data_IF_213199749420
#
_entry.id   IF_213199749420
#
_cell.length_a   1.000
_cell.length_b   1.000
_cell.length_c   1.000
_cell.angle_alpha   90.00
_cell.angle_beta   90.00
_cell.angle_gamma   90.00
#
_symmetry.space_group_name_H-M   'P 1'
#
loop_
_entity.id
_entity.type
_entity.pdbx_description
1 polymer ?
#
# COMPACT_ATOMS: atom_id res chain seq x y z
N UNK A 1 -17.53 -13.51 18.08
CA UNK A 1 -18.09 -13.94 16.53
C UNK A 1 -17.76 -15.75 16.80
N UNK A 2 -16.86 -16.36 18.14
CA UNK A 2 -16.51 -17.73 17.74
C UNK A 2 -17.24 -18.73 17.91
N UNK A 3 -18.62 -18.52 18.73
CA UNK A 3 -19.27 -19.79 19.69
C UNK A 3 -20.73 -19.92 19.22
N UNK A 4 -21.15 -19.34 17.51
CA UNK A 4 -22.84 -19.38 17.29
C UNK A 4 -22.96 -20.39 16.11
N UNK A 5 -22.27 -21.02 15.69
CA UNK A 5 -22.14 -22.24 14.81
C UNK A 5 -21.75 -23.10 14.94
N UNK A 6 -22.13 -24.62 14.97
CA UNK A 6 -22.26 -26.15 15.46
C UNK A 6 -21.83 -26.33 16.51
N UNK A 7 -22.44 -26.29 17.25
CA UNK A 7 -22.62 -27.66 18.15
C UNK A 7 -23.73 -28.69 17.70
N UNK A 8 -23.58 -29.54 16.67
CA UNK A 8 -24.07 -31.33 16.64
C UNK A 8 -23.17 -31.73 15.24
N UNK A 9 -22.60 -33.36 15.87
CA UNK A 9 -22.35 -34.11 15.36
C UNK A 9 -20.84 -33.94 13.93
N UNK A 10 -20.05 -35.11 14.13
CA UNK A 10 -18.87 -35.46 13.39
C UNK A 10 -17.45 -34.60 13.56
N UNK A 11 -17.01 -35.33 14.56
CA UNK A 11 -15.36 -35.13 15.22
C UNK A 11 -14.27 -34.92 13.95
N UNK A 12 -14.39 -36.45 13.02
CA UNK A 12 -13.46 -36.30 12.17
C UNK A 12 -13.26 -35.36 10.65
N UNK A 13 -14.52 -35.64 10.14
CA UNK A 13 -14.87 -34.49 9.28
C UNK A 13 -14.70 -33.59 9.66
N UNK A 14 -14.72 -32.76 10.76
CA UNK A 14 -14.53 -31.14 11.02
C UNK A 14 -13.08 -31.17 11.45
N UNK A 15 -12.54 -32.08 11.49
CA UNK A 15 -10.72 -31.95 11.46
C UNK A 15 -10.04 -31.88 10.09
N UNK A 16 -11.14 -32.41 9.07
CA UNK A 16 -10.56 -32.18 7.68
C UNK A 16 -10.85 -30.91 6.69
N UNK A 17 -11.81 -30.29 7.41
CA UNK A 17 -12.27 -29.65 6.78
C UNK A 17 -11.88 -28.13 7.16
N UNK A 18 -11.74 -28.64 8.41
CA UNK A 18 -10.75 -27.44 9.28
C UNK A 18 -9.05 -27.21 8.75
N UNK A 19 -8.98 -28.19 8.41
CA UNK A 19 -7.31 -28.59 7.84
C UNK A 19 -7.40 -27.85 6.60
N UNK A 20 -8.39 -27.84 5.23
CA UNK A 20 -8.72 -27.42 4.24
C UNK A 20 -8.96 -25.92 4.43
N UNK A 21 -9.82 -25.67 5.19
CA UNK A 21 -10.12 -23.79 5.19
C UNK A 21 -9.19 -23.19 6.23
N UNK A 22 -7.82 -23.65 6.51
CA UNK A 22 -6.37 -23.29 6.83
C UNK A 22 -5.92 -23.94 6.41
N UNK A 23 -5.87 -23.73 5.13
CA UNK A 23 -4.57 -24.52 4.45
C UNK A 23 -3.70 -23.05 3.79
N UNK A 24 -2.52 -23.40 3.78
CA UNK A 24 -1.98 -21.89 3.66
C UNK A 24 -1.89 -21.82 2.02
N UNK A 25 -2.33 -22.23 1.24
CA UNK A 25 -2.51 -21.62 0.08
C UNK A 25 -4.17 -21.07 -0.02
N UNK A 26 -4.73 -21.51 0.98
CA UNK A 26 -5.94 -20.28 1.09
C UNK A 26 -5.68 -19.13 1.82
N UNK A 27 -4.63 -19.18 2.21
CA UNK A 27 -4.37 -17.76 2.89
C UNK A 27 -5.15 -16.98 4.16
N UNK A 28 -5.86 -18.08 4.82
CA UNK A 28 -6.78 -17.34 5.77
C UNK A 28 -6.41 -16.74 7.27
N UNK A 29 -5.50 -16.17 7.40
CA UNK A 29 -5.16 -15.48 8.57
C UNK A 29 -5.50 -13.86 7.89
N UNK A 30 -5.25 -13.33 8.73
CA UNK A 30 -4.86 -11.61 8.67
C UNK A 30 -3.25 -11.08 8.17
N UNK A 31 -2.88 -10.82 7.81
CA UNK A 31 -1.81 -10.01 7.13
C UNK A 31 -0.69 -9.45 8.16
N UNK A 32 0.35 -10.11 8.82
CA UNK A 32 1.13 -9.77 9.55
C UNK A 32 1.59 -8.57 9.62
N UNK A 33 1.79 -7.31 10.66
CA UNK A 33 2.46 -5.96 10.41
C UNK A 33 3.68 -6.13 9.76
N UNK A 34 4.21 -5.72 8.94
CA UNK A 34 6.08 -5.60 8.29
C UNK A 34 6.77 -4.64 9.68
N UNK A 35 7.70 -5.19 9.55
CA UNK A 35 8.95 -4.59 10.71
C UNK A 35 9.05 -3.42 10.17
N UNK A 36 8.71 -2.52 9.64
CA UNK A 36 8.87 -1.11 8.94
C UNK A 36 7.46 -0.46 8.81
N UNK A 37 7.21 -0.91 8.95
CA UNK A 37 5.53 -0.25 9.28
C UNK A 37 5.26 1.06 9.98
N UNK A 38 6.02 1.10 10.75
CA UNK A 38 6.19 2.44 11.61
C UNK A 38 6.71 3.19 11.15
N UNK A 39 7.63 3.09 10.28
CA UNK A 39 8.54 3.94 9.45
C UNK A 39 7.94 4.27 8.25
N UNK A 40 7.73 3.85 7.34
CA UNK A 40 6.25 4.12 6.53
C UNK A 40 5.22 4.91 6.82
N UNK A 41 4.44 4.83 7.94
CA UNK A 41 3.39 5.67 8.20
C UNK A 41 4.34 7.34 9.03
N UNK A 42 5.53 7.08 9.18
CA UNK A 42 6.23 8.73 9.90
C UNK A 42 6.33 8.63 8.70
N UNK A 43 6.74 8.79 7.37
CA UNK A 43 7.26 9.27 6.37
C UNK A 43 5.74 9.49 5.88
N UNK A 44 5.05 9.04 5.76
CA UNK A 44 3.71 9.61 5.26
C UNK A 44 2.87 10.46 6.10
N UNK A 45 3.38 11.00 7.24
CA UNK A 45 2.87 11.49 8.15
C UNK A 45 4.08 13.12 7.95
N UNK A 46 5.51 12.81 7.81
CA UNK A 46 6.11 13.71 7.42
C UNK A 46 6.03 14.57 6.36
N UNK A 47 6.06 13.54 5.00
CA UNK A 47 5.27 14.58 4.01
C UNK A 47 3.95 15.32 3.74
N UNK A 48 2.77 14.81 4.82
CA UNK A 48 1.73 15.26 4.57
C UNK A 48 1.83 16.78 4.92
N UNK A 49 2.67 17.02 6.79
CA UNK A 49 2.89 17.96 7.38
C UNK A 49 3.22 18.62 6.22
N UNK A 50 4.75 18.68 5.67
CA UNK A 50 5.09 19.25 4.39
C UNK A 50 4.04 19.80 3.13
N UNK A 51 3.45 19.07 2.82
CA UNK A 51 2.52 19.90 2.35
C UNK A 51 0.78 20.34 2.93
N UNK A 52 0.86 20.26 4.33
CA UNK A 52 0.05 21.12 4.99
C UNK A 52 -1.49 20.07 4.73
N UNK A 53 -0.83 18.46 4.73
CA UNK A 53 -2.58 18.00 4.56
C UNK A 53 -2.90 17.64 6.29
N UNK A 54 -4.06 17.89 6.75
CA UNK A 54 -4.51 17.71 7.58
C UNK A 54 -4.02 16.18 8.01
N UNK A 55 -4.20 16.29 9.64
CA UNK A 55 -4.22 14.42 9.50
C UNK A 55 -5.18 13.70 9.96
N UNK A 56 -6.66 13.87 9.76
CA UNK A 56 -7.77 13.22 9.47
C UNK A 56 -7.84 12.72 7.92
N UNK A 57 -7.22 13.70 7.04
CA UNK A 57 -6.70 13.21 6.02
C UNK A 57 -5.69 12.00 5.62
N UNK A 58 -4.44 12.18 6.10
CA UNK A 58 -3.51 11.80 5.68
C UNK A 58 -3.97 10.16 6.45
N UNK A 59 -4.29 10.14 7.91
CA UNK A 59 -5.15 9.20 8.86
C UNK A 59 -6.28 8.54 7.86
N UNK A 60 -7.22 9.31 7.39
CA UNK A 60 -7.41 8.45 6.40
C UNK A 60 -7.34 7.73 5.64
N UNK A 61 -6.13 8.20 4.98
CA UNK A 61 -5.19 7.35 3.48
C UNK A 61 -5.01 6.38 4.15
N UNK A 62 -4.29 6.37 5.09
CA UNK A 62 -3.19 5.10 6.00
C UNK A 62 -4.04 4.23 6.93
N UNK A 63 -5.41 4.47 7.42
CA UNK A 63 -6.10 3.18 7.96
C UNK A 63 -6.70 2.62 6.71
N UNK A 64 -7.32 3.30 5.51
CA UNK A 64 -8.30 2.62 4.19
C UNK A 64 -7.38 2.29 3.76
N UNK A 65 -5.97 2.28 3.47
CA UNK A 65 -4.74 0.90 3.04
C UNK A 65 -4.67 0.04 3.58
N UNK A 66 -4.64 0.56 5.29
CA UNK A 66 -3.98 -0.59 5.57
C UNK A 66 -5.23 -1.75 6.46
N UNK A 67 -6.61 -1.27 6.36
CA UNK A 67 -7.45 -1.68 6.66
C UNK A 67 -7.94 -2.81 5.07
N UNK A 68 -7.68 -2.61 4.16
CA UNK A 68 -7.80 -2.70 2.95
C UNK A 68 -6.85 -4.33 2.55
N UNK A 69 -5.37 -4.13 3.68
CA UNK A 69 -4.40 -5.21 3.88
C UNK A 69 -5.18 -6.07 4.17
N UNK A 70 -5.97 -5.72 5.33
CA UNK A 70 -6.56 -6.69 6.47
C UNK A 70 -5.44 -7.04 7.23
N UNK A 71 -4.50 -6.22 7.72
CA UNK A 71 -3.80 -6.15 8.92
C UNK A 71 -3.50 -5.24 9.96
N UNK A 72 -4.43 -5.85 10.71
CA UNK A 72 -4.76 -5.32 12.20
C UNK A 72 -3.64 -4.37 13.09
N UNK A 73 -2.54 -5.78 13.28
CA UNK A 73 -1.14 -5.11 13.95
C UNK A 73 -0.66 -3.89 13.56
N UNK A 74 -0.54 -3.50 11.93
CA UNK A 74 -0.39 -2.49 11.41
C UNK A 74 -1.11 -1.23 11.65
N UNK A 75 -2.66 -1.75 11.59
CA UNK A 75 -3.83 -0.63 11.85
C UNK A 75 -3.28 -0.21 13.80
N UNK A 76 -2.60 -1.07 14.69
CA UNK A 76 -2.65 -0.37 16.06
C UNK A 76 -1.03 0.43 15.88
N UNK A 77 -0.33 -0.24 15.20
CA UNK A 77 1.27 1.00 15.07
C UNK A 77 1.38 2.20 14.59
N UNK A 78 0.20 1.83 13.45
CA UNK A 78 -0.54 3.56 12.98
C UNK A 78 -1.52 4.45 14.32
N UNK A 79 -2.11 3.69 15.04
CA UNK A 79 -2.75 4.70 16.22
C UNK A 79 -1.96 4.64 17.14
N UNK A 80 -1.03 3.79 17.38
CA UNK A 80 0.13 4.19 18.56
C UNK A 80 1.19 5.64 18.01
N UNK A 81 1.60 5.58 16.66
CA UNK A 81 2.66 6.63 16.36
C UNK A 81 1.69 7.79 16.22
N UNK A 82 0.43 7.75 16.06
CA UNK A 82 -0.27 9.18 15.79
C UNK A 82 -0.49 9.43 17.18
N UNK A 83 -1.21 8.88 18.29
CA UNK A 83 -1.22 8.69 19.44
C UNK A 83 -0.20 9.09 20.76
N UNK A 84 1.02 9.09 20.38
CA UNK A 84 2.22 8.93 21.34
C UNK A 84 1.87 9.82 22.40
N UNK A 85 1.74 11.12 21.86
CA UNK A 85 2.01 12.33 22.40
C UNK A 85 0.82 13.42 22.65
N UNK A 86 -0.65 12.73 22.21
CA UNK A 86 -1.70 13.17 22.09
C UNK A 86 -2.43 13.50 23.19
N UNK A 87 -2.80 14.55 23.85
CA UNK A 87 -4.36 14.37 25.02
C UNK A 87 -4.95 13.64 25.04
N UNK A 88 -5.67 12.99 26.22
CA UNK A 88 -6.61 12.13 25.66
C UNK A 88 -7.66 12.33 25.39
N UNK A 89 -8.15 13.19 24.66
CA UNK A 89 -9.57 14.05 24.36
C UNK A 89 -9.03 13.79 23.05
N UNK A 90 -7.93 13.97 22.39
CA UNK A 90 -7.64 13.93 20.86
C UNK A 90 -6.98 12.81 20.82
N UNK A 91 -6.32 11.49 21.37
CA UNK A 91 -6.21 10.10 21.17
C UNK A 91 -7.75 9.44 21.25
N UNK A 92 -8.44 10.21 21.81
CA UNK A 92 -10.26 9.45 21.44
C UNK A 92 -11.02 10.10 20.31
N UNK A 93 -10.42 11.06 20.03
CA UNK A 93 -11.12 11.41 18.85
C UNK A 93 -10.40 10.86 17.31
N UNK A 94 -9.21 10.30 17.62
CA UNK A 94 -8.75 9.78 16.78
C UNK A 94 -8.76 7.97 16.42
N UNK A 95 -9.01 7.28 17.83
CA UNK A 95 -9.86 6.55 17.39
C UNK A 95 -11.07 6.00 16.97
N UNK A 96 -11.59 7.13 17.23
CA UNK A 96 -13.12 7.62 16.53
C UNK A 96 -13.17 7.75 14.90
N UNK A 97 -12.11 8.71 15.19
CA UNK A 97 -11.91 8.70 13.08
C UNK A 97 -11.60 7.42 12.37
N UNK A 98 -10.70 6.71 13.24
CA UNK A 98 -9.90 5.68 12.39
C UNK A 98 -11.12 4.22 12.52
N UNK A 99 -12.11 4.32 13.78
CA UNK A 99 -13.33 3.47 13.17
C UNK A 99 -14.09 4.01 12.29
N UNK A 100 -14.77 4.90 12.24
CA UNK A 100 -15.50 5.74 11.20
C UNK A 100 -14.70 5.39 10.22
N UNK A 101 -13.56 6.02 9.33
CA UNK A 101 -12.75 5.35 8.53
C UNK A 101 -13.09 3.93 8.28
N UNK A 102 -12.54 2.96 8.76
CA UNK A 102 -13.24 1.62 9.12
C UNK A 102 -14.22 1.25 8.51
N UNK A 103 -15.43 1.80 8.82
CA UNK A 103 -16.79 1.50 8.81
C UNK A 103 -16.95 1.36 6.77
N UNK A 104 -16.40 2.89 6.53
CA UNK A 104 -16.56 3.11 5.37
C UNK A 104 -15.87 2.87 4.52
N UNK A 105 -14.94 1.76 4.92
CA UNK A 105 -14.14 0.95 4.14
C UNK A 105 -14.79 -0.58 3.33
N UNK A 106 -15.91 -0.81 4.48
CA UNK A 106 -16.72 -1.99 3.61
C UNK A 106 -17.48 -1.89 2.33
N UNK A 107 -17.25 -0.17 1.91
CA UNK A 107 -17.83 -0.15 0.09
C UNK A 107 -17.10 -0.80 -0.84
N UNK A 108 -15.73 -0.82 -0.13
CA UNK A 108 -14.76 -0.49 -1.43
C UNK A 108 -13.96 -2.48 -0.86
N UNK A 109 -13.91 -2.49 0.38
CA UNK A 109 -13.05 -3.69 0.82
C UNK A 109 -13.52 -4.98 1.43
N UNK A 110 -14.89 -4.72 1.55
CA UNK A 110 -16.34 -6.14 1.95
C UNK A 110 -16.25 -5.60 3.74
N UNK A 111 -17.01 -6.56 4.11
CA UNK A 111 -17.17 -6.33 5.18
C UNK A 111 -15.94 -7.47 6.37
N UNK A 112 -15.62 -8.31 5.57
CA UNK A 112 -14.89 -9.46 6.65
C UNK A 112 -13.44 -8.71 7.01
N UNK A 113 -12.93 -8.23 5.97
CA UNK A 113 -11.84 -7.21 6.28
C UNK A 113 -11.90 -6.17 7.53
N UNK A 114 -13.49 -5.56 7.21
CA UNK A 114 -13.63 -4.26 8.35
C UNK A 114 -14.02 -4.99 9.52
N UNK A 115 -14.37 -6.52 9.88
CA UNK A 115 -15.08 -7.09 11.12
C UNK A 115 -13.87 -7.62 12.14
N UNK A 116 -12.52 -7.87 10.70
CA UNK A 116 -11.26 -8.64 11.53
C UNK A 116 -10.47 -6.99 12.12
N UNK A 117 -10.33 -6.29 11.06
CA UNK A 117 -9.17 -4.95 11.75
C UNK A 117 -9.96 -4.09 12.70
N UNK A 118 -11.50 -3.68 13.06
CA UNK A 118 -12.02 -3.23 14.01
C UNK A 118 -12.18 -3.67 15.21
N UNK A 119 -12.43 -4.89 15.06
CA UNK A 119 -12.66 -6.08 16.32
C UNK A 119 -10.93 -6.29 16.99
N UNK A 120 -10.05 -6.07 16.46
CA UNK A 120 -8.80 -6.27 16.89
C UNK A 120 -7.98 -5.22 17.55
N UNK A 121 -8.33 -3.78 16.60
CA UNK A 121 -8.32 -2.84 16.64
C UNK A 121 -8.66 -2.23 17.43
N UNK A 122 -10.16 -2.41 18.16
CA UNK A 122 -10.59 -1.91 19.46
C UNK A 122 -9.97 -3.05 20.52
N UNK A 123 -9.75 -3.87 20.54
CA UNK A 123 -9.04 -4.92 21.65
C UNK A 123 -7.65 -4.46 22.06
N UNK A 124 -7.19 -3.74 21.34
CA UNK A 124 -5.48 -2.84 21.20
C UNK A 124 -5.82 -1.84 21.82
N UNK A 125 -7.18 -1.18 21.76
CA UNK A 125 -6.91 0.35 22.46
C UNK A 125 -6.62 0.21 24.04
N UNK A 126 -5.91 1.47 24.40
CA UNK A 126 -5.82 1.39 26.02
C UNK A 126 -7.76 1.40 27.07
N UNK A 127 -7.77 0.68 28.09
CA UNK A 127 -9.01 0.74 28.62
C UNK A 127 -9.59 1.94 29.03
N UNK A 128 -9.00 3.22 29.41
CA UNK A 128 -9.34 3.99 29.46
C UNK A 128 -10.07 4.97 28.10
N UNK A 129 -9.54 4.54 26.56
CA UNK A 129 -9.89 5.54 25.73
C UNK A 129 -10.91 4.65 24.81
N UNK A 130 -11.17 2.94 25.21
CA UNK A 130 -11.99 2.05 24.74
C UNK A 130 -13.68 2.40 25.25
N UNK A 131 -13.56 2.80 26.58
CA UNK A 131 -14.07 2.60 27.46
C UNK A 131 -15.21 4.46 27.40
N UNK A 132 -14.54 5.12 26.55
CA UNK A 132 -15.02 6.20 26.37
C UNK A 132 -15.69 6.71 25.00
N UNK A 133 -15.19 5.72 23.92
CA UNK A 133 -15.69 5.74 22.55
C UNK A 133 -17.16 5.24 22.51
N UNK A 134 -18.10 6.27 21.46
CA UNK A 134 -19.37 6.47 21.15
C UNK A 134 -19.80 4.67 20.87
N UNK A 135 -20.75 4.66 21.65
CA UNK A 135 -21.67 3.07 21.40
C UNK A 135 -23.06 3.26 20.83
N UNK A 136 -23.77 4.20 20.77
CA UNK A 136 -25.23 4.17 19.82
C UNK A 136 -24.90 4.20 18.41
N UNK A 137 -25.97 3.55 18.00
CA UNK A 137 -25.49 3.37 16.31
C UNK A 137 -25.98 4.41 15.87
N UNK A 138 -26.01 5.11 15.09
CA UNK A 138 -26.43 6.65 14.12
C UNK A 138 -26.98 6.38 12.77
N UNK A 139 -26.74 4.87 12.57
CA UNK A 139 -27.57 5.32 11.45
C UNK A 139 -29.04 3.39 11.18
N UNK A 140 -29.06 3.66 11.94
CA UNK A 140 -30.48 2.92 11.88
C UNK A 140 -31.16 2.88 10.82
N UNK A 141 -32.13 2.23 10.13
CA UNK A 141 -32.91 3.10 9.05
C UNK A 141 -34.30 2.54 10.13
N UNK A 142 -35.05 3.92 9.89
CA UNK A 142 -36.67 3.50 10.23
C UNK A 142 -37.53 3.98 9.43
N UNK A 143 -38.97 4.06 9.16
CA UNK A 143 -40.04 4.41 8.56
C UNK A 143 -39.66 6.35 8.92
N UNK A 144 -39.39 6.48 9.89
CA UNK A 144 -39.31 8.30 9.61
C UNK A 144 -37.69 8.89 9.16
N UNK A 145 -36.85 7.88 8.64
CA UNK A 145 -35.61 8.49 8.62
C UNK A 145 -35.30 7.89 6.89
N UNK A 146 -35.83 7.01 6.28
CA UNK A 146 -35.37 6.08 5.54
C UNK A 146 -35.31 6.89 3.79
N UNK A 147 -36.65 7.74 3.76
CA UNK A 147 -36.59 8.50 3.10
C UNK A 147 -35.39 10.13 2.72
N UNK A 148 -34.52 10.26 3.79
CA UNK A 148 -33.75 11.21 4.29
C UNK A 148 -32.48 10.51 3.71
N UNK A 149 -32.22 9.34 4.55
CA UNK A 149 -31.35 8.31 4.04
C UNK A 149 -30.82 8.27 1.97
N UNK A 150 -31.92 8.05 1.85
CA UNK A 150 -32.12 8.25 0.30
C UNK A 150 -32.00 9.28 -0.57
N UNK A 151 -32.29 10.48 -0.14
CA UNK A 151 -31.90 12.02 -0.53
C UNK A 151 -30.41 12.52 -0.22
N UNK A 152 -30.08 12.08 0.97
CA UNK A 152 -28.43 12.31 0.93
C UNK A 152 -27.83 11.32 -0.02
N UNK A 153 -27.56 10.61 0.19
CA UNK A 153 -26.99 9.02 -0.94
C UNK A 153 -27.44 9.50 -2.22
N UNK A 154 -28.46 10.10 -2.80
CA UNK A 154 -28.67 10.97 -3.99
C UNK A 154 -27.89 11.91 -4.58
N UNK A 155 -28.18 12.67 -3.64
CA UNK A 155 -27.04 14.13 -3.32
C UNK A 155 -25.63 14.40 -3.46
N UNK A 156 -25.01 13.11 -2.67
CA UNK A 156 -24.03 12.70 -2.77
C UNK A 156 -23.53 12.11 -4.30
N UNK A 157 -24.25 10.92 -4.72
CA UNK A 157 -23.82 10.71 -5.81
C UNK A 157 -23.77 11.49 -7.06
N UNK A 158 -25.03 12.58 -7.07
CA UNK A 158 -25.25 13.53 -8.16
C UNK A 158 -23.61 14.67 -8.27
N UNK A 159 -23.30 14.96 -6.92
CA UNK A 159 -22.19 15.46 -6.46
C UNK A 159 -20.79 15.22 -7.00
N UNK A 160 -21.10 14.21 -7.36
CA UNK A 160 -20.11 13.13 -7.82
C UNK A 160 -19.58 12.88 -9.28
N UNK A 161 -21.21 12.68 -9.88
CA UNK A 161 -20.82 12.33 -11.08
C UNK A 161 -21.10 13.04 -12.25
N UNK A 162 -22.11 14.17 -11.56
CA UNK A 162 -22.57 15.21 -12.52
C UNK A 162 -22.08 15.34 -13.84
N UNK A 163 -21.75 16.17 -15.16
CA UNK A 163 -23.24 15.75 -15.60
C UNK A 163 -23.57 14.34 -15.88
N UNK A 164 -23.14 13.13 -15.29
CA UNK A 164 -22.92 11.74 -16.09
C UNK A 164 -23.62 10.90 -15.12
N UNK A 165 -24.52 11.35 -14.20
CA UNK A 165 -24.71 10.91 -13.10
C UNK A 165 -25.81 9.66 -13.58
N UNK A 166 -26.61 10.49 -13.92
CA UNK A 166 -28.05 9.31 -14.89
C UNK A 166 -27.37 8.13 -15.89
N UNK A 167 -26.64 8.84 -16.45
CA UNK A 167 -25.42 7.53 -17.30
C UNK A 167 -25.12 6.40 -17.20
N UNK A 168 -24.11 6.85 -15.61
CA UNK A 168 -23.95 5.71 -14.98
C UNK A 168 -24.74 5.12 -14.40
N UNK A 169 -25.64 5.31 -13.47
CA UNK A 169 -26.81 5.12 -12.92
C UNK A 169 -27.37 3.60 -14.34
N UNK A 170 -27.59 4.02 -15.55
CA UNK A 170 -28.18 3.79 -16.42
C UNK A 170 -26.82 2.53 -16.98
N UNK A 171 -25.59 2.64 -17.38
CA UNK A 171 -24.86 1.72 -17.46
C UNK A 171 -24.68 0.55 -16.23
N UNK A 172 -24.46 0.96 -15.39
CA UNK A 172 -24.84 -0.23 -14.16
C UNK A 172 -26.27 -0.84 -14.26
N UNK A 173 -27.39 -0.50 -14.50
CA UNK A 173 -28.56 -1.07 -14.48
C UNK A 173 -28.40 -2.15 -15.61
N UNK A 174 -27.77 -1.62 -16.54
CA UNK A 174 -27.66 -2.50 -18.11
C UNK A 174 -26.52 -3.81 -17.28
N UNK A 175 -26.36 -4.12 -16.67
CA UNK A 175 -25.62 -4.52 -16.29
C UNK A 175 -26.49 -5.67 -15.46
N UNK A 176 -27.10 -4.96 -14.67
CA UNK A 176 -27.81 -6.03 -13.33
C UNK A 176 -28.67 -4.88 -12.92
N UNK A 177 -29.98 -4.72 -12.87
CA UNK A 177 -31.41 -3.35 -12.57
C UNK A 177 -31.02 -2.92 -11.23
N UNK A 178 -30.60 -4.28 -10.24
CA UNK A 178 -30.54 -3.80 -8.78
C UNK A 178 -28.89 -3.59 -8.76
N UNK A 179 -28.10 -3.59 -9.32
CA UNK A 179 -26.80 -2.85 -9.15
C UNK A 179 -26.63 -1.37 -8.60
N UNK A 180 -27.15 -0.80 -9.26
CA UNK A 180 -26.82 0.85 -8.87
C UNK A 180 -28.05 1.36 -7.95
N UNK A 181 -29.08 0.30 -7.53
CA UNK A 181 -30.11 0.54 -6.50
C UNK A 181 -29.19 0.27 -5.21
N UNK A 182 -28.42 -0.95 -5.42
CA UNK A 182 -27.82 -1.07 -3.87
C UNK A 182 -26.52 0.07 -3.70
N UNK A 183 -25.48 0.18 -4.63
CA UNK A 183 -24.89 1.53 -4.54
C UNK A 183 -25.26 2.25 -4.06
N UNK A 184 -26.57 3.06 -4.82
CA UNK A 184 -26.82 4.02 -4.37
C UNK A 184 -27.39 4.39 -3.12
N UNK A 185 -28.46 3.57 -2.50
CA UNK A 185 -29.15 3.73 -1.37
C UNK A 185 -27.99 2.71 -0.14
N UNK A 186 -27.62 1.75 -0.69
CA UNK A 186 -26.73 0.84 0.51
C UNK A 186 -25.54 0.75 1.11
N UNK A 187 -24.77 1.81 -0.21
CA UNK A 187 -23.21 2.73 -0.16
C UNK A 187 -23.45 4.13 0.47
N UNK A 188 -23.73 4.96 -0.81
CA UNK A 188 -23.76 6.01 -0.69
C UNK A 188 -24.97 6.66 0.34
N UNK A 189 -26.23 6.14 0.09
CA UNK A 189 -27.50 6.90 1.46
C UNK A 189 -26.75 6.24 2.37
N UNK A 190 -26.92 4.95 2.97
CA UNK A 190 -27.08 4.45 4.24
C UNK A 190 -25.33 4.67 4.84
N UNK A 191 -24.22 4.35 4.12
CA UNK A 191 -23.23 4.19 4.56
C UNK A 191 -22.08 5.48 4.71
N UNK A 192 -21.51 5.88 3.14
CA UNK A 192 -20.72 7.03 2.70
C UNK A 192 -21.26 8.55 3.40
N UNK A 193 -22.48 8.81 2.88
CA UNK A 193 -22.95 9.94 3.33
C UNK A 193 -23.33 9.97 5.13
N UNK A 194 -23.25 11.37 5.56
CA UNK A 194 -23.08 11.28 7.12
C UNK A 194 -24.87 11.59 7.26
N UNK A 195 -24.98 10.84 8.68
CA UNK A 195 -26.39 11.23 9.38
C UNK A 195 -26.59 12.96 9.09
N UNK A 196 -27.74 13.43 9.80
CA UNK A 196 -27.79 14.51 9.76
C UNK A 196 -28.06 14.68 11.68
N UNK A 197 -27.52 16.07 12.05
CA UNK A 197 -27.38 16.02 13.33
C UNK A 197 -26.80 14.89 14.43
N UNK A 198 -25.67 14.26 13.87
CA UNK A 198 -25.08 13.38 14.35
C UNK A 198 -24.46 14.05 15.87
N UNK A 199 -24.64 13.65 17.02
CA UNK A 199 -23.92 13.71 18.40
C UNK A 199 -22.83 13.33 18.61
N UNK A 200 -22.52 12.00 18.37
CA UNK A 200 -21.34 10.73 19.05
C UNK A 200 -20.43 10.41 17.25
N UNK A 201 -19.21 10.18 17.99
CA UNK A 201 -18.25 9.71 16.72
C UNK A 201 -18.11 10.56 16.05
N UNK A 202 -17.22 9.87 14.77
CA UNK A 202 -16.45 10.99 14.00
C UNK A 202 -17.03 11.34 12.93
N UNK A 203 -16.88 12.46 11.97
CA UNK A 203 -17.37 12.42 10.79
C UNK A 203 -15.80 13.05 10.41
N UNK A 204 -15.75 12.41 8.97
CA UNK A 204 -14.39 12.76 8.23
C UNK A 204 -14.76 13.35 7.27
N UNK A 205 -16.03 13.85 7.05
CA UNK A 205 -16.37 14.72 5.43
C UNK A 205 -15.83 14.29 4.09
N UNK A 206 -16.68 14.91 3.26
CA UNK A 206 -16.54 14.10 1.81
C UNK A 206 -15.37 14.07 1.14
N UNK A 207 -14.77 14.93 1.42
CA UNK A 207 -12.90 15.17 1.11
C UNK A 207 -12.33 13.39 1.56
N UNK A 208 -12.45 13.62 3.01
CA UNK A 208 -11.67 11.94 3.89
C UNK A 208 -11.99 11.14 2.91
N UNK A 209 -13.79 11.00 3.07
CA UNK A 209 -14.39 9.40 2.30
C UNK A 209 -13.70 9.41 1.03
N UNK A 210 -13.48 10.55 0.35
CA UNK A 210 -13.21 10.14 -1.29
C UNK A 210 -12.01 9.59 -1.16
N UNK A 211 -10.97 9.83 -0.31
CA UNK A 211 -9.27 9.64 0.02
C UNK A 211 -9.57 8.07 0.44
N UNK A 212 -10.27 7.50 1.33
CA UNK A 212 -10.60 6.49 1.96
C UNK A 212 -11.13 5.55 0.38
N UNK A 213 -11.91 6.01 0.22
CA UNK A 213 -12.71 5.27 -1.51
C UNK A 213 -11.28 5.24 -2.09
N UNK A 214 -9.87 6.30 -2.75
CA UNK A 214 -9.12 6.20 -3.73
C UNK A 214 -8.30 5.09 -3.01
N UNK A 215 -8.00 4.94 -1.91
CA UNK A 215 -7.05 4.29 -0.35
C UNK A 215 -7.20 2.75 -0.86
N UNK A 216 -8.35 2.62 -0.70
CA UNK A 216 -8.92 0.95 -1.03
C UNK A 216 -8.94 0.75 -1.84
N UNK A 217 -9.63 1.32 -2.99
CA UNK A 217 -9.44 0.45 -4.40
C UNK A 217 -8.07 0.48 -4.46
N UNK A 218 -6.98 1.41 -4.48
CA UNK A 218 -5.72 1.61 -4.82
C UNK A 218 -5.10 -0.16 -4.43
N UNK A 219 -5.11 0.09 -3.26
CA UNK A 219 -4.66 -0.82 -2.27
C UNK A 219 -5.52 -2.71 -2.88
N UNK A 220 -6.19 -2.73 -3.60
CA UNK A 220 -6.81 -3.57 -4.18
C UNK A 220 -5.73 -4.07 -5.95
N UNK A 221 -6.29 -4.91 -6.20
CA UNK A 221 -5.96 -5.29 -7.83
C UNK A 221 -7.10 -5.66 -8.89
N UNK A 222 -7.01 -5.53 -9.98
CA UNK A 222 -7.73 -5.59 -10.53
C UNK A 222 -9.08 -4.25 -10.80
N UNK A 223 -8.98 -3.43 -10.27
CA UNK A 223 -9.60 -2.07 -10.04
C UNK A 223 -9.76 -1.01 -10.59
N UNK A 224 -8.64 -0.89 -11.51
CA UNK A 224 -8.06 0.63 -11.53
C UNK A 224 -8.87 1.53 -12.42
N UNK A 225 -10.24 0.90 -13.39
CA UNK A 225 -10.98 1.74 -13.80
C UNK A 225 -11.83 2.66 -12.70
N UNK A 226 -12.42 1.53 -11.26
CA UNK A 226 -12.48 2.26 -10.48
C UNK A 226 -11.88 3.46 -10.01
N UNK A 227 -10.45 3.55 -8.77
CA UNK A 227 -9.04 3.98 -8.92
C UNK A 227 -9.58 5.29 -9.57
N UNK A 228 -9.49 4.88 -10.74
CA UNK A 228 -9.67 6.23 -12.02
C UNK A 228 -10.95 6.82 -11.50
N UNK A 229 -12.15 6.75 -11.71
CA UNK A 229 -13.65 7.37 -11.43
C UNK A 229 -13.55 8.06 -9.99
N UNK A 230 -12.65 7.33 -9.11
CA UNK A 230 -12.72 7.80 -7.87
C UNK A 230 -11.70 9.15 -7.13
N UNK A 231 -10.74 9.09 -8.48
CA UNK A 231 -9.64 10.27 -8.40
C UNK A 231 -10.50 11.90 -9.08
N UNK A 232 -11.07 11.07 -9.85
CA UNK A 232 -11.74 12.16 -10.91
C UNK A 232 -13.00 12.87 -10.08
N UNK A 233 -13.61 12.05 -9.14
CA UNK A 233 -14.42 12.06 -8.18
C UNK A 233 -14.15 13.25 -6.88
N UNK A 234 -12.90 13.02 -6.75
CA UNK A 234 -12.26 13.89 -5.90
C UNK A 234 -11.74 14.73 -6.19
N UNK A 235 -11.64 15.22 -7.48
CA UNK A 235 -11.27 16.60 -8.50
C UNK A 235 -12.60 17.38 -8.40
N UNK A 236 -14.01 16.87 -8.85
CA UNK A 236 -14.56 17.35 -8.89
C UNK A 236 -15.36 18.02 -7.69
N UNK A 237 -14.65 17.73 -6.36
CA UNK A 237 -14.88 18.12 -5.47
C UNK A 237 -14.45 20.05 -5.52
N UNK A 238 -13.85 20.43 -6.05
CA UNK A 238 -13.26 21.74 -6.17
C UNK A 238 -14.30 22.20 -7.53
N UNK A 239 -14.58 21.88 -8.51
CA UNK A 239 -15.61 22.30 -9.87
C UNK A 239 -17.15 22.90 -8.65
N UNK A 240 -17.70 21.96 -8.21
CA UNK A 240 -18.74 22.45 -7.46
C UNK A 240 -18.78 23.64 -6.38
N UNK A 241 -17.93 23.67 -5.94
CA UNK A 241 -17.34 25.22 -4.82
C UNK A 241 -17.75 24.51 -3.56
N UNK A 242 -18.25 23.16 -2.92
CA UNK A 242 -18.50 22.57 -1.60
C UNK A 242 -16.99 22.61 -1.28
N UNK A 243 -16.16 22.72 -1.32
CA UNK A 243 -14.62 23.08 -0.90
C UNK A 243 -13.47 23.98 -1.16
N UNK A 244 -13.79 25.00 -1.05
CA UNK A 244 -12.47 25.92 -1.46
C UNK A 244 -11.45 26.60 -0.43
N UNK A 245 -10.78 25.06 0.44
CA UNK A 245 -10.10 25.76 1.01
C UNK A 245 -8.47 25.06 0.67
N UNK A 246 -7.40 25.52 1.11
CA UNK A 246 -5.98 25.08 0.49
C UNK A 246 -5.55 23.33 0.27
N UNK A 247 -6.26 22.69 1.25
CA UNK A 247 -5.64 21.71 1.31
C UNK A 247 -6.68 20.31 0.37
N UNK A 248 -7.78 20.72 0.70
CA UNK A 248 -8.41 19.90 -0.46
C UNK A 248 -7.82 20.22 -1.85
N UNK A 249 -8.00 21.49 -2.38
CA UNK A 249 -7.67 21.78 -3.84
C UNK A 249 -6.47 21.50 -3.74
N UNK A 250 -4.96 21.20 -3.17
CA UNK A 250 -3.97 20.30 -3.34
C UNK A 250 -4.27 18.61 -3.64
N UNK A 251 -5.12 18.13 -2.70
CA UNK A 251 -5.17 16.73 -2.34
C UNK A 251 -6.16 16.06 -3.99
N UNK A 252 -6.76 17.33 -4.24
CA UNK A 252 -7.42 17.43 -5.74
C UNK A 252 -6.44 16.85 -7.17
N UNK A 253 -5.61 18.16 -6.42
CA UNK A 253 -4.56 18.45 -7.66
C UNK A 253 -4.03 16.94 -8.57
N UNK A 254 -3.14 17.17 -9.46
CA UNK A 254 -2.16 15.94 -9.56
C UNK A 254 -1.33 15.74 -8.88
N UNK A 255 -0.38 16.51 -8.02
CA UNK A 255 0.77 16.03 -7.04
C UNK A 255 -0.05 15.35 -5.78
N UNK A 256 -1.30 16.00 -5.20
CA UNK A 256 -2.00 15.41 -4.30
C UNK A 256 -2.44 14.31 -4.61
N UNK A 257 -2.93 14.01 -5.77
CA UNK A 257 -3.52 12.40 -6.03
C UNK A 257 -2.43 11.55 -6.60
N UNK A 258 -1.08 12.20 -7.24
CA UNK A 258 -0.10 11.05 -6.51
C UNK A 258 0.41 10.80 -5.79
N UNK A 259 0.62 11.78 -4.57
CA UNK A 259 1.17 11.22 -3.17
C UNK A 259 0.12 10.41 -2.72
N UNK A 260 -1.68 10.09 -3.11
CA UNK A 260 -1.97 9.93 -2.42
C UNK A 260 -1.97 8.03 -2.58
N UNK A 261 -1.83 8.17 -3.97
CA UNK A 261 -1.46 6.48 -4.72
C UNK A 261 -0.41 6.20 -4.33
N UNK A 262 0.79 6.86 -4.32
CA UNK A 262 2.18 6.53 -3.82
C UNK A 262 2.66 5.61 -2.33
N UNK A 263 1.81 7.08 -1.61
CA UNK A 263 1.86 6.39 -0.19
C UNK A 263 0.98 5.24 0.30
N UNK A 264 -0.14 4.64 -0.50
CA UNK A 264 -1.01 3.56 -0.16
C UNK A 264 -0.02 2.62 -1.17
N UNK A 265 0.76 2.67 -1.95
CA UNK A 265 2.07 2.10 -2.67
C UNK A 265 2.92 1.09 -1.48
N UNK A 266 3.15 2.40 -1.06
CA UNK A 266 4.37 2.29 0.30
C UNK A 266 3.65 1.56 1.45
N UNK A 267 2.16 1.67 1.60
CA UNK A 267 1.69 1.05 2.95
C UNK A 267 1.23 -0.57 2.57
N UNK A 268 0.91 -0.73 1.37
CA UNK A 268 0.98 -2.23 1.08
C UNK A 268 2.40 -2.86 0.16
N UNK A 269 2.90 -2.31 0.65
CA UNK A 269 4.14 -2.71 0.27
C UNK A 269 4.19 -3.53 -0.99
N UNK A 270 4.19 -2.76 -2.03
CA UNK A 270 3.82 -3.49 -3.61
C UNK A 270 5.68 -3.82 -3.96
N UNK A 271 5.57 -4.96 -4.24
CA UNK A 271 7.14 -5.76 -5.11
C UNK A 271 7.89 -5.45 -4.59
N UNK A 272 8.05 -4.93 -3.38
CA UNK A 272 9.32 -4.02 -2.62
C UNK A 272 9.47 -5.47 -1.36
N UNK A 273 9.57 -6.96 -1.34
CA UNK A 273 9.18 -7.38 0.14
C UNK A 273 9.82 -9.30 -0.77
N UNK A 274 10.02 -9.79 0.15
CA UNK A 274 10.46 -11.13 -0.07
C UNK A 274 9.25 -12.19 -0.22
N UNK A 275 8.39 -12.00 -0.32
CA UNK A 275 6.39 -12.08 -0.43
C UNK A 275 6.10 -11.68 -1.85
N UNK A 276 6.78 -10.64 -1.99
CA UNK A 276 6.08 -9.89 -3.22
C UNK A 276 7.26 -9.07 -3.80
N UNK A 277 8.38 -9.53 -4.89
CA UNK A 277 9.48 -8.96 -5.39
C UNK A 277 9.64 -8.43 -6.68
N UNK A 278 9.65 -7.54 -7.84
CA UNK A 278 9.41 -7.02 -8.67
C UNK A 278 10.79 -6.06 -8.71
N UNK A 279 11.01 -6.22 -9.73
CA UNK A 279 12.41 -5.18 -10.54
C UNK A 279 12.00 -4.59 -11.76
N UNK A 280 12.60 -3.48 -11.56
CA UNK A 280 12.89 -2.89 -12.96
C UNK A 280 14.02 -3.01 -13.71
N UNK A 281 14.46 -3.80 -14.72
CA UNK A 281 15.24 -3.53 -15.64
C UNK A 281 15.06 -3.44 -16.90
N UNK A 282 16.30 -2.57 -17.84
CA UNK A 282 16.09 -1.60 -18.50
C UNK A 282 14.89 -1.36 -19.02
N UNK A 283 13.78 -0.56 -18.35
CA UNK A 283 12.95 -0.35 -18.04
C UNK A 283 11.71 -0.92 -18.21
N UNK A 284 11.64 -2.23 -18.16
CA UNK A 284 10.57 -2.99 -17.76
C UNK A 284 10.32 -4.08 -16.46
N UNK A 285 9.24 -4.39 -16.06
CA UNK A 285 8.95 -4.86 -14.62
C UNK A 285 9.28 -6.33 -15.17
N UNK A 286 9.90 -6.96 -13.85
CA UNK A 286 10.19 -8.65 -13.68
C UNK A 286 9.59 -8.82 -12.68
N UNK A 287 9.12 -9.88 -12.55
CA UNK A 287 8.66 -10.46 -10.95
C UNK A 287 9.28 -11.48 -10.82
N UNK A 288 10.53 -11.40 -9.84
CA UNK A 288 11.43 -12.37 -9.10
C UNK A 288 11.33 -13.08 -8.09
N UNK A 289 9.55 -12.80 -7.63
CA UNK A 289 9.52 -13.08 -5.96
C UNK A 289 10.08 -14.70 -5.79
N UNK A 290 9.37 -15.66 -7.00
CA UNK A 290 9.43 -16.90 -7.04
C UNK A 290 10.77 -17.45 -7.27
N UNK A 291 11.59 -16.18 -8.32
CA UNK A 291 13.64 -17.10 -8.33
C UNK A 291 14.03 -16.63 -7.17
N UNK A 292 13.63 -15.46 -6.44
CA UNK A 292 14.37 -15.21 -5.07
C UNK A 292 15.54 -16.51 -4.48
N UNK A 293 14.88 -17.19 -3.91
CA UNK A 293 15.61 -18.30 -3.49
C UNK A 293 16.60 -19.17 -4.61
N UNK A 294 16.21 -19.07 -5.78
CA UNK A 294 16.98 -19.67 -6.86
C UNK A 294 18.41 -18.93 -7.74
N UNK A 295 18.36 -17.54 -7.37
CA UNK A 295 19.64 -16.43 -7.46
C UNK A 295 20.83 -16.64 -6.97
N UNK A 296 22.00 -17.16 -8.09
CA UNK A 296 22.98 -17.81 -7.86
C UNK A 296 23.89 -16.50 -6.86
N UNK A 297 23.62 -15.00 -6.75
CA UNK A 297 24.02 -14.40 -5.82
C UNK A 297 23.25 -14.32 -4.36
N UNK A 298 22.34 -15.06 -4.44
CA UNK A 298 21.56 -15.02 -2.94
C UNK A 298 20.87 -14.24 -3.37
N UNK A 299 19.59 -14.09 -2.71
CA UNK A 299 18.64 -13.22 -2.22
C UNK A 299 18.87 -11.94 -1.73
N UNK A 300 19.10 -11.74 -1.32
CA UNK A 300 19.67 -10.82 -0.18
C UNK A 300 20.00 -9.47 -1.06
N UNK A 301 20.48 -9.67 -2.60
CA UNK A 301 20.97 -8.92 -3.38
C UNK A 301 19.62 -7.96 -3.92
N UNK A 302 18.98 -9.23 -4.66
CA UNK A 302 17.85 -8.81 -5.39
C UNK A 302 16.89 -8.38 -4.58
N UNK A 303 16.74 -8.01 -2.98
CA UNK A 303 15.90 -7.77 -1.91
C UNK A 303 15.94 -6.37 -1.84
N UNK A 304 17.13 -5.90 -1.87
CA UNK A 304 17.65 -4.05 -2.09
C UNK A 304 17.11 -3.10 -3.26
N UNK A 305 17.15 -3.70 -4.31
CA UNK A 305 16.29 -3.67 -5.47
C UNK A 305 15.24 -3.92 -5.50
N UNK A 306 14.45 -4.37 -4.60
CA UNK A 306 12.70 -4.69 -4.59
C UNK A 306 11.78 -3.52 -4.81
N UNK A 307 11.38 -3.51 -5.95
CA UNK A 307 10.71 -2.16 -6.40
C UNK A 307 10.98 -1.21 -6.84
N UNK A 308 12.21 -1.25 -7.10
CA UNK A 308 13.47 -0.08 -7.67
C UNK A 308 13.80 -0.78 -9.08
N UNK A 309 14.64 0.25 -9.82
CA UNK A 309 15.60 -0.12 -10.75
C UNK A 309 17.09 -0.52 -10.56
N UNK A 310 17.31 -1.95 -10.87
CA UNK A 310 18.36 -2.33 -10.93
C UNK A 310 18.74 -2.49 -11.77
N UNK A 311 18.77 -1.86 -12.82
CA UNK A 311 19.41 -1.54 -14.07
C UNK A 311 21.19 -1.70 -13.94
N UNK A 312 21.47 -0.68 -13.28
CA UNK A 312 22.72 -0.28 -13.30
C UNK A 312 23.47 -1.26 -12.20
N UNK A 313 22.83 -1.94 -10.96
CA UNK A 313 23.42 -3.50 -10.77
C UNK A 313 23.33 -4.79 -11.03
N UNK A 314 22.66 -4.89 -12.35
CA UNK A 314 22.40 -6.11 -12.81
C UNK A 314 23.60 -6.15 -14.35
N UNK A 315 23.65 -4.74 -15.05
CA UNK A 315 24.48 -4.82 -16.31
C UNK A 315 25.92 -5.72 -16.15
N UNK A 316 26.47 -5.05 -15.20
CA UNK A 316 27.95 -5.24 -14.98
C UNK A 316 28.44 -6.91 -14.69
N UNK A 317 27.32 -7.51 -14.37
CA UNK A 317 27.20 -8.92 -13.75
C UNK A 317 26.59 -9.93 -14.49
N UNK A 318 25.21 -9.77 -15.33
CA UNK A 318 24.36 -10.66 -16.17
C UNK A 318 24.63 -10.41 -17.15
N UNK A 319 24.95 -11.40 -18.68
CA UNK A 319 24.37 -11.50 -20.05
C UNK A 319 23.09 -10.99 -20.27
N UNK A 320 22.91 -10.13 -20.77
CA UNK A 320 21.80 -9.49 -21.59
C UNK A 320 20.66 -10.42 -21.58
N UNK A 321 20.58 -11.45 -21.97
CA UNK A 321 19.56 -12.80 -21.91
C UNK A 321 19.20 -13.54 -20.76
N UNK A 322 19.51 -13.23 -19.53
CA UNK A 322 19.08 -13.40 -18.38
C UNK A 322 17.72 -13.83 -18.10
N UNK A 323 17.46 -12.68 -18.20
CA UNK A 323 15.83 -12.26 -17.89
C UNK A 323 15.11 -13.15 -18.81
N UNK A 324 15.73 -13.51 -19.94
CA UNK A 324 14.87 -14.48 -20.78
C UNK A 324 15.04 -15.81 -20.15
N UNK A 325 15.96 -16.24 -19.78
CA UNK A 325 16.57 -17.47 -19.50
C UNK A 325 16.06 -18.64 -18.68
N UNK A 326 16.37 -17.20 -17.33
CA UNK A 326 15.95 -17.63 -16.21
C UNK A 326 14.55 -17.35 -15.50
N UNK A 327 14.10 -16.44 -16.39
CA UNK A 327 12.30 -16.21 -15.93
C UNK A 327 11.56 -16.67 -16.65
N UNK A 328 10.30 -17.46 -16.64
CA UNK A 328 9.08 -17.58 -17.61
C UNK A 328 8.55 -15.92 -17.82
N UNK A 329 8.19 -16.14 -19.77
CA UNK A 329 7.18 -15.40 -20.01
C UNK A 329 6.51 -14.51 -18.72
N UNK A 330 5.39 -15.09 -18.27
CA UNK A 330 4.60 -15.16 -17.41
C UNK A 330 4.93 -13.88 -15.95
N UNK A 331 6.30 -13.85 -15.85
CA UNK A 331 6.97 -13.40 -15.14
C UNK A 331 7.51 -11.76 -15.74
N UNK A 332 7.47 -11.03 -16.97
CA UNK A 332 7.25 -10.18 -17.70
C UNK A 332 6.08 -9.41 -17.73
N UNK A 333 6.40 -8.32 -16.87
CA UNK A 333 5.27 -7.66 -16.35
C UNK A 333 5.16 -6.39 -17.64
N UNK A 334 5.92 -6.50 -17.94
CA UNK A 334 6.08 -5.39 -19.44
C UNK A 334 6.92 -3.47 -19.04
N UNK A 335 6.39 -2.95 -20.18
CA UNK A 335 7.33 -1.56 -20.14
C UNK A 335 6.52 -0.50 -18.60
N UNK A 336 7.65 -0.28 -18.32
CA UNK A 336 7.49 1.11 -17.24
C UNK A 336 7.90 2.52 -17.41
N UNK A 337 7.44 3.43 -17.14
CA UNK A 337 7.33 4.74 -17.84
C UNK A 337 8.33 5.05 -16.47
N UNK A 338 9.19 5.47 -17.16
CA UNK A 338 10.93 5.63 -15.95
C UNK A 338 10.64 6.84 -15.54
N UNK A 339 9.97 7.75 -15.84
CA UNK A 339 9.74 9.21 -15.33
C UNK A 339 9.01 8.78 -13.99
N UNK A 340 8.41 7.53 -13.52
CA UNK A 340 7.59 7.60 -12.29
C UNK A 340 8.60 7.10 -11.65
N UNK A 341 9.92 6.83 -12.03
CA UNK A 341 11.12 5.47 -10.73
C UNK A 341 11.14 6.65 -10.42
N UNK A 342 11.83 6.60 -9.16
CA UNK A 342 12.79 7.35 -7.62
C UNK A 342 14.24 7.07 -8.37
N UNK A 343 14.76 7.75 -8.30
CA UNK A 343 16.19 7.49 -8.87
C UNK A 343 17.04 7.81 -7.45
N UNK A 344 17.85 7.05 -6.13
CA UNK A 344 18.51 7.40 -5.35
C UNK A 344 19.82 8.08 -6.26
N UNK A 345 19.94 9.21 -5.22
CA UNK A 345 21.52 10.14 -5.59
C UNK A 345 22.51 9.46 -5.48
N UNK A 346 23.19 8.56 -5.95
CA UNK A 346 24.56 7.81 -4.93
C UNK A 346 25.34 9.24 -4.59
N UNK A 347 25.70 8.95 -3.06
CA UNK A 347 26.63 9.55 -2.62
C UNK A 347 28.08 9.05 -3.40
N UNK A 348 28.81 10.28 -3.41
CA UNK A 348 30.28 9.88 -4.16
C UNK A 348 30.60 9.39 -2.71
N UNK A 349 31.32 8.53 -3.59
CA UNK A 349 32.00 6.80 -3.12
C UNK A 349 33.41 7.47 -3.21
N UNK A 350 34.55 8.15 -2.20
CA UNK A 350 36.11 8.54 -1.98
C UNK A 350 36.64 7.25 -2.87
N UNK A 351 36.62 5.84 -2.03
CA UNK A 351 37.11 5.04 -2.58
C UNK A 351 37.38 4.51 -3.99
N UNK A 352 35.52 4.52 -4.67
CA UNK A 352 35.48 4.57 -5.90
C UNK A 352 36.28 5.58 -6.62
N UNK A 353 36.42 6.76 -6.83
CA UNK A 353 37.05 8.20 -7.37
C UNK A 353 38.66 7.31 -7.54
N UNK A 354 39.05 7.50 -5.95
CA UNK A 354 40.55 6.73 -5.81
C UNK A 354 40.82 5.26 -6.64
N UNK A 355 39.66 4.63 -6.86
CA UNK A 355 39.74 3.19 -7.84
C UNK A 355 40.48 3.67 -9.04
N UNK A 356 39.11 4.69 -10.04
CA UNK A 356 39.23 4.86 -11.06
C UNK A 356 40.20 6.01 -11.55
N UNK A 357 41.40 6.91 -10.31
CA UNK A 357 42.37 7.17 -10.20
C UNK A 357 43.43 5.85 -10.89
N UNK A 358 43.59 4.82 -10.06
CA UNK A 358 44.91 4.25 -10.04
C UNK A 358 44.34 3.22 -11.02
N UNK A 359 43.13 3.30 -11.88
CA UNK A 359 43.11 2.89 -13.44
C UNK A 359 43.86 3.48 -14.30
N UNK A 360 43.60 4.73 -14.25
CA UNK A 360 44.20 5.43 -14.76
C UNK A 360 45.72 5.47 -14.95
N UNK A 361 46.49 4.59 -13.80
CA UNK A 361 47.89 5.08 -14.07
C UNK A 361 48.30 3.11 -13.82
N UNK A 362 47.45 2.27 -14.70
CA UNK A 362 47.27 1.11 -14.85
C UNK A 362 48.68 0.42 -15.42
N UNK A 363 49.42 -0.03 -15.21
CA UNK A 363 50.61 -0.29 -15.85
C UNK A 363 50.36 -1.06 -17.08
N UNK A 364 50.59 -0.65 -18.64
CA UNK A 364 51.10 -1.47 -20.02
C UNK A 364 51.01 -2.68 -19.47
N UNK A 365 50.46 -3.42 -20.03
CA UNK A 365 50.08 -4.78 -20.56
C UNK A 365 51.71 -5.25 -20.68
N UNK A 366 52.44 -5.03 -21.19
CA UNK A 366 54.53 -5.54 -21.80
C UNK A 366 54.78 -5.24 -20.39
N UNK A 367 54.86 -4.31 -19.25
CA UNK A 367 55.41 -4.50 -18.22
C UNK A 367 54.94 -5.76 -16.91
N UNK A 368 53.93 -6.24 -17.49
CA UNK A 368 53.00 -7.56 -16.20
C UNK A 368 54.07 -9.01 -17.25
N UNK A 369 54.99 -9.31 -16.10
CA UNK A 369 55.89 -10.05 -16.66
C UNK A 369 55.76 -11.33 -16.15
N UNK A 370 54.99 -11.66 -15.44
CA UNK A 370 54.05 -13.20 -14.81
C UNK A 370 52.64 -12.56 -14.29
N UNK A 371 52.26 -14.11 -13.57
CA UNK A 371 51.01 -13.82 -13.46
C UNK A 371 50.81 -13.16 -11.85
N UNK A 372 51.74 -13.23 -11.21
CA UNK A 372 51.71 -12.06 -9.95
C UNK A 372 51.76 -10.30 -10.25
N UNK A 373 52.35 -10.24 -11.13
CA UNK A 373 51.84 -8.79 -11.78
C UNK A 373 50.79 -8.82 -12.09
N UNK A 374 50.27 -9.37 -13.04
CA UNK A 374 48.72 -9.40 -13.34
C UNK A 374 47.65 -9.18 -11.59
N UNK A 375 48.01 -10.32 -10.60
CA UNK A 375 47.25 -9.93 -9.48
C UNK A 375 47.68 -9.02 -8.78
N UNK A 376 49.05 -8.52 -8.89
CA UNK A 376 49.01 -7.40 -8.02
C UNK A 376 48.41 -6.12 -8.37
N UNK A 377 47.87 -5.55 -9.83
CA UNK A 377 47.23 -4.65 -10.68
C UNK A 377 46.44 -5.06 -10.14
N UNK A 378 45.93 -6.03 -10.49
CA UNK A 378 43.70 -6.89 -10.16
C UNK A 378 43.73 -5.89 -8.56
N UNK A 379 44.29 -6.19 -8.05
CA UNK A 379 44.30 -5.82 -6.39
C UNK A 379 44.10 -4.60 -6.02
N UNK A 380 45.07 -3.70 -6.76
CA UNK A 380 44.62 -2.21 -6.76
C UNK A 380 43.80 -1.33 -7.22
N UNK A 381 43.67 -2.01 -8.71
CA UNK A 381 42.39 -1.84 -9.67
C UNK A 381 40.94 -2.33 -9.56
N UNK A 382 40.50 -3.22 -8.88
CA UNK A 382 39.64 -3.86 -8.77
C UNK A 382 38.59 -3.56 -8.13
N UNK A 383 37.27 -3.61 -7.68
CA UNK A 383 36.36 -3.10 -6.69
C UNK A 383 36.61 -4.37 -5.27
N UNK A 384 37.21 -3.65 -4.23
CA UNK A 384 37.02 -4.39 -3.14
C UNK A 384 36.41 -5.64 -3.40
N UNK A 385 34.75 -6.03 -3.24
CA UNK A 385 34.01 -7.19 -3.48
C UNK A 385 34.76 -8.16 -4.75
N UNK A 386 34.79 -7.43 -5.58
CA UNK A 386 34.98 -8.06 -6.78
C UNK A 386 36.51 -8.78 -6.51
N UNK A 387 37.77 -7.98 -6.13
CA UNK A 387 38.82 -8.78 -5.69
C UNK A 387 38.54 -9.68 -4.55
N UNK A 388 37.61 -10.14 -3.34
CA UNK A 388 37.25 -10.68 -2.86
C UNK A 388 36.44 -11.83 -3.02
N UNK A 389 35.57 -11.76 -4.25
CA UNK A 389 35.44 -12.89 -4.74
C UNK A 389 36.21 -13.88 -5.67
N UNK A 390 37.05 -12.98 -6.86
CA UNK A 390 38.34 -13.91 -7.12
C UNK A 390 39.26 -14.42 -6.33
N UNK A 391 39.84 -13.71 -5.32
CA UNK A 391 40.98 -13.89 -4.09
C UNK A 391 40.40 -15.29 -3.43
N UNK A 392 39.14 -15.23 -2.74
CA UNK A 392 38.57 -16.23 -1.99
C UNK A 392 37.98 -17.50 -2.70
N UNK A 393 37.80 -17.45 -4.14
CA UNK A 393 37.90 -18.69 -4.97
C UNK A 393 38.67 -19.33 -5.35
N UNK A 394 40.32 -18.57 -4.98
CA UNK A 394 41.52 -19.21 -5.72
C UNK A 394 42.47 -19.63 -4.10
N UNK A 395 42.17 -19.35 -3.34
CA UNK A 395 42.24 -19.95 -1.36
C UNK A 395 41.37 -20.56 -1.41
N UNK A 396 42.05 -22.03 -1.52
CA UNK A 396 42.14 -23.22 -0.19
C UNK A 396 43.47 -23.05 0.41
N UNK A 397 43.81 -21.81 1.00
CA UNK A 397 45.01 -21.55 1.79
C UNK A 397 44.94 -22.35 2.93
N UNK A 398 45.25 -24.10 2.72
CA UNK A 398 46.54 -24.37 3.57
C UNK A 398 47.92 -24.23 3.67
#
# INVERSE_FOLDING_TARGET
MRNLILESHHGEALSSLKALINSPAARPNTVPAPRNIQSVYARIQQTAQVQNVSRPSWLALSTAATMTMNSPDSLTALFQLVTTSLPATETIATAELMREIGLKCISFNGIPRTINCLNAFKASLPAEVASQLARPATRTPNPQNIAQISARGKALWDSIYRPFETKLYQKLADSHPDLPVHILHSHYGALLSNPPGRTTGADIGRVATSVVAVACLRAQTGVGPQVLSHVFGLRKALDDGTWDDGESRWLAADEGTRWILESVDEIVARHNSKASCWVIVHGKAYDVTEFLPEHPGGQKIILQYAGKDATEAFDPIHPPDTLDQYLEASKHLGEVDMTTVEHEEKAEDPDESARLERIQRMPPLAACYNLMDFEAVAREVMKRTAWAYYSSGADDEM
#
